data_IF_889701010643
#
_entry.id   IF_889701010643
#
_cell.length_a   1.000
_cell.length_b   1.000
_cell.length_c   1.000
_cell.angle_alpha   90.00
_cell.angle_beta   90.00
_cell.angle_gamma   90.00
#
_symmetry.space_group_name_H-M   'P 1'
#
loop_
_entity.id
_entity.type
_entity.pdbx_description
1 polymer ?
#
# COMPACT_ATOMS: atom_id res chain seq x y z
N UNK A 1 10.29 -37.04 4.35
CA UNK A 1 9.22 -36.33 4.07
C UNK A 1 9.10 -35.71 6.04
N UNK A 2 8.89 -34.57 6.03
CA UNK A 2 8.11 -34.09 7.59
C UNK A 2 6.42 -33.66 6.57
N UNK A 3 5.59 -34.05 8.30
CA UNK A 3 4.72 -34.03 8.17
C UNK A 3 4.08 -32.75 7.94
N UNK A 4 3.04 -31.90 7.02
CA UNK A 4 2.78 -30.82 6.19
C UNK A 4 1.73 -29.83 7.68
N UNK A 5 1.09 -30.75 8.62
CA UNK A 5 0.62 -30.64 9.64
C UNK A 5 1.13 -30.04 10.80
N UNK A 6 2.23 -30.83 10.85
CA UNK A 6 3.36 -30.49 12.12
C UNK A 6 4.20 -29.00 11.89
N UNK A 7 4.53 -29.02 10.46
CA UNK A 7 5.63 -27.66 10.07
C UNK A 7 4.30 -26.21 10.06
N UNK A 8 2.74 -26.29 9.52
CA UNK A 8 2.10 -25.30 9.92
C UNK A 8 1.71 -25.12 11.53
N UNK A 9 1.55 -26.27 12.04
CA UNK A 9 1.63 -26.23 13.11
C UNK A 9 2.94 -25.40 14.28
N UNK A 10 4.26 -25.92 13.81
CA UNK A 10 5.13 -24.46 14.11
C UNK A 10 5.38 -23.04 13.89
N UNK A 11 4.57 -23.30 12.49
CA UNK A 11 4.87 -22.18 11.85
C UNK A 11 3.76 -20.91 12.41
N UNK A 12 2.88 -21.39 12.78
CA UNK A 12 1.64 -20.60 13.73
C UNK A 12 2.70 -20.69 15.13
N UNK A 13 3.06 -21.32 15.48
CA UNK A 13 3.92 -20.97 16.95
C UNK A 13 4.47 -19.88 17.05
N UNK A 14 5.48 -20.19 15.90
CA UNK A 14 6.46 -18.93 15.39
C UNK A 14 6.42 -17.33 15.32
N UNK A 15 4.80 -17.57 13.90
CA UNK A 15 4.88 -16.23 14.10
C UNK A 15 3.12 -15.65 15.18
N UNK A 16 2.68 -16.92 16.24
CA UNK A 16 1.86 -16.13 17.30
C UNK A 16 2.88 -15.43 18.46
N UNK A 17 4.17 -15.98 18.35
CA UNK A 17 5.21 -15.53 19.08
C UNK A 17 5.60 -14.18 19.18
N UNK A 18 5.71 -13.51 17.44
CA UNK A 18 6.13 -12.87 16.84
C UNK A 18 5.59 -11.51 17.48
N UNK A 19 6.22 -10.26 16.99
CA UNK A 19 5.31 -8.66 17.06
C UNK A 19 4.24 -9.12 16.72
N UNK A 20 3.05 -8.67 17.10
CA UNK A 20 1.48 -8.91 16.73
C UNK A 20 1.56 -8.68 15.57
N UNK A 21 0.69 -9.52 14.62
CA UNK A 21 0.34 -9.63 12.86
C UNK A 21 1.68 -9.15 12.01
N UNK A 22 3.25 -9.65 12.31
CA UNK A 22 4.47 -9.45 11.70
C UNK A 22 4.37 -10.85 10.85
N UNK A 23 5.35 -10.82 9.94
CA UNK A 23 5.60 -12.10 9.31
C UNK A 23 7.02 -12.37 9.24
N UNK A 24 7.37 -13.92 10.00
CA UNK A 24 8.93 -14.07 10.75
C UNK A 24 9.24 -14.36 9.43
N UNK A 25 8.86 -15.42 8.54
CA UNK A 25 9.47 -16.31 7.61
C UNK A 25 8.70 -14.94 6.15
N UNK A 26 9.98 -14.75 5.75
CA UNK A 26 9.78 -13.87 4.23
C UNK A 26 11.01 -14.11 3.46
N UNK A 27 11.12 -13.67 2.17
CA UNK A 27 11.56 -13.18 1.43
C UNK A 27 12.96 -12.52 2.15
N UNK A 28 14.64 -13.31 1.71
CA UNK A 28 16.27 -12.93 1.99
C UNK A 28 16.47 -12.74 0.61
N UNK A 29 17.88 -11.97 0.85
CA UNK A 29 18.73 -11.88 -0.39
C UNK A 29 19.64 -12.71 0.19
N UNK A 30 19.29 -13.81 -0.73
CA UNK A 30 20.10 -15.26 -1.22
C UNK A 30 21.29 -15.34 -2.27
N UNK A 31 21.31 -13.80 -2.98
CA UNK A 31 22.53 -13.57 -3.43
C UNK A 31 22.24 -14.45 -5.26
N UNK A 32 20.53 -14.99 -5.39
CA UNK A 32 20.27 -15.60 -6.42
C UNK A 32 19.66 -15.26 -7.32
N UNK A 33 18.22 -15.19 -6.42
CA UNK A 33 16.60 -14.99 -7.29
C UNK A 33 16.54 -13.73 -6.23
N UNK A 34 17.01 -13.22 -5.42
CA UNK A 34 16.97 -12.00 -4.61
C UNK A 34 18.84 -11.51 -4.52
N UNK A 35 19.36 -11.00 -5.11
CA UNK A 35 20.64 -10.45 -5.70
C UNK A 35 20.91 -9.40 -4.42
N UNK A 36 20.39 -8.66 -4.26
CA UNK A 36 20.85 -7.54 -3.25
C UNK A 36 18.83 -6.90 -2.59
N UNK A 37 19.56 -6.18 -2.16
CA UNK A 37 18.32 -5.04 -1.76
C UNK A 37 17.27 -4.81 -2.70
N UNK A 38 15.75 -4.57 -2.75
CA UNK A 38 15.02 -4.11 -3.68
C UNK A 38 14.93 -2.97 -4.14
N UNK A 39 15.00 -2.11 -2.66
CA UNK A 39 15.61 -0.64 -2.77
C UNK A 39 16.39 -0.06 -3.93
N UNK A 40 17.94 -0.77 -3.42
CA UNK A 40 19.28 -0.77 -4.25
C UNK A 40 18.82 -1.04 -5.83
N UNK A 41 18.17 -2.37 -6.02
CA UNK A 41 17.61 -2.14 -7.48
C UNK A 41 16.77 -1.31 -8.16
N UNK A 42 16.05 -0.57 -7.08
CA UNK A 42 15.24 0.13 -7.74
C UNK A 42 15.70 1.62 -8.22
N UNK A 43 16.77 1.58 -7.39
CA UNK A 43 17.43 2.77 -7.47
C UNK A 43 18.72 3.10 -8.68
N UNK A 44 18.87 1.54 -8.94
CA UNK A 44 19.87 1.47 -10.11
C UNK A 44 18.95 1.40 -11.60
N UNK A 45 17.37 1.78 -11.28
CA UNK A 45 16.88 1.68 -12.80
C UNK A 45 16.57 -0.26 -13.65
N UNK A 46 16.96 -1.25 -12.26
CA UNK A 46 16.59 -2.32 -13.08
C UNK A 46 15.47 -2.78 -13.08
N UNK A 47 14.54 -2.02 -13.91
CA UNK A 47 12.93 -2.12 -14.34
C UNK A 47 12.84 -2.80 -15.32
N UNK A 48 11.42 -3.27 -14.82
CA UNK A 48 10.99 -4.10 -16.96
C UNK A 48 9.70 -2.82 -17.12
N UNK A 49 8.61 -3.15 -18.12
CA UNK A 49 8.10 -2.18 -18.37
C UNK A 49 7.72 -1.01 -18.12
N UNK A 50 6.17 -1.53 -16.96
CA UNK A 50 5.63 -0.58 -16.52
C UNK A 50 4.80 -0.95 -15.26
N UNK A 51 4.50 0.21 -14.41
CA UNK A 51 4.02 -0.44 -13.39
C UNK A 51 2.51 0.52 -12.68
N UNK A 52 1.74 -0.38 -12.57
CA UNK A 52 0.35 0.01 -11.82
C UNK A 52 0.25 -0.34 -10.63
N UNK A 53 0.44 0.85 -9.30
CA UNK A 53 -0.16 0.23 -8.09
C UNK A 53 -1.09 0.87 -7.56
N UNK A 54 -1.78 0.19 -6.77
CA UNK A 54 -3.05 0.47 -5.53
C UNK A 54 -2.50 0.03 -4.43
N UNK A 55 -3.69 1.47 -3.48
CA UNK A 55 -3.11 1.27 -2.17
C UNK A 55 -4.78 1.27 -1.35
N UNK A 56 -4.96 1.01 -0.22
CA UNK A 56 -6.56 0.88 0.14
C UNK A 56 -6.28 1.96 1.37
N UNK A 57 -6.92 2.90 1.99
CA UNK A 57 -6.85 3.98 2.51
C UNK A 57 -6.56 3.76 4.11
N UNK A 58 -6.77 2.78 4.41
CA UNK A 58 -6.37 1.75 5.82
C UNK A 58 -5.90 0.78 5.49
N UNK A 59 -4.55 0.74 5.07
CA UNK A 59 -4.15 -0.64 5.01
C UNK A 59 -3.57 -1.21 6.10
N UNK A 60 -2.80 -0.57 7.34
CA UNK A 60 -2.48 -1.16 8.55
C UNK A 60 -3.25 -1.77 9.26
N UNK A 61 -4.90 -0.95 9.42
CA UNK A 61 -5.29 -1.21 10.61
C UNK A 61 -5.79 -2.64 10.86
N UNK A 62 -6.16 -3.54 9.84
CA UNK A 62 -5.97 -5.10 10.46
C UNK A 62 -4.58 -5.52 11.42
N UNK A 63 -3.68 -4.92 11.05
CA UNK A 63 -2.36 -5.30 11.19
C UNK A 63 -1.81 -4.59 12.13
N UNK A 64 -2.80 -4.05 12.99
CA UNK A 64 -2.66 -3.18 14.49
C UNK A 64 -3.34 -3.71 15.64
N UNK A 65 -2.65 -4.27 16.67
CA UNK A 65 -2.93 -4.25 17.61
C UNK A 65 -4.09 -3.37 18.19
N UNK A 66 -5.53 -4.04 18.88
CA UNK A 66 -6.31 -3.08 19.09
C UNK A 66 -6.22 -2.25 20.48
N UNK A 67 -4.60 -3.21 21.03
CA UNK A 67 -4.99 -2.92 22.77
C UNK A 67 -3.39 -1.88 22.64
N UNK A 68 -2.77 -1.51 21.55
CA UNK A 68 -1.64 -0.46 21.68
C UNK A 68 -2.28 0.33 22.42
N UNK A 69 -0.96 0.89 23.29
CA UNK A 69 -1.35 2.01 24.21
C UNK A 69 0.54 2.64 24.29
N UNK A 70 0.94 2.65 23.45
CA UNK A 70 2.42 3.07 22.91
C UNK A 70 3.35 3.17 21.84
N UNK A 71 3.31 4.07 21.31
CA UNK A 71 3.67 4.01 20.06
C UNK A 71 5.23 4.32 19.86
N UNK A 72 6.00 4.41 20.82
CA UNK A 72 7.35 4.02 20.84
C UNK A 72 7.75 2.40 21.13
N UNK A 73 6.68 1.58 21.71
CA UNK A 73 7.21 0.39 21.82
C UNK A 73 6.59 -0.46 20.68
N UNK A 74 5.33 0.14 19.80
CA UNK A 74 5.26 -0.17 18.90
C UNK A 74 5.98 -0.16 18.06
N UNK A 75 6.63 0.69 17.62
CA UNK A 75 7.48 1.32 16.60
C UNK A 75 8.51 -0.13 17.16
N UNK A 76 9.17 -0.09 18.28
CA UNK A 76 10.19 -0.85 18.63
C UNK A 76 9.63 -2.33 18.31
N UNK A 77 8.80 -2.78 18.22
CA UNK A 77 8.44 -4.18 17.75
C UNK A 77 8.06 -4.28 16.52
N UNK A 78 7.81 -3.45 15.54
CA UNK A 78 7.78 -2.98 14.14
C UNK A 78 9.38 -3.50 13.68
N UNK A 79 10.02 -2.84 14.25
CA UNK A 79 11.71 -2.45 14.11
C UNK A 79 12.86 -2.54 15.00
N UNK A 80 13.02 -3.83 15.64
CA UNK A 80 13.90 -3.96 16.46
C UNK A 80 15.22 -3.64 16.56
N UNK A 81 15.43 -3.61 15.68
CA UNK A 81 16.66 -2.87 15.42
C UNK A 81 16.78 -1.48 15.40
N UNK A 82 15.79 -0.68 15.26
CA UNK A 82 15.71 0.94 15.30
C UNK A 82 16.59 1.09 16.52
N UNK A 83 17.50 1.90 16.70
CA UNK A 83 18.23 2.90 18.07
C UNK A 83 16.61 4.00 18.53
N UNK A 84 16.81 4.13 19.69
CA UNK A 84 16.05 4.89 20.31
C UNK A 84 15.69 5.96 19.38
N UNK A 85 16.63 7.32 19.14
CA UNK A 85 16.32 8.10 18.22
C UNK A 85 15.21 8.07 16.91
N UNK A 86 15.82 7.06 16.19
CA UNK A 86 14.97 7.18 14.72
C UNK A 86 14.12 6.49 15.51
N UNK A 87 13.58 5.76 16.71
CA UNK A 87 11.93 5.26 17.48
C UNK A 87 11.30 6.67 17.20
N UNK A 88 12.32 7.57 18.31
CA UNK A 88 11.24 9.20 18.24
C UNK A 88 11.29 9.82 17.35
N UNK A 89 11.88 9.85 16.45
CA UNK A 89 11.34 10.36 14.84
C UNK A 89 10.30 9.97 14.19
N UNK A 90 10.35 8.64 14.02
CA UNK A 90 8.77 7.97 13.54
C UNK A 90 7.93 8.40 14.87
N UNK A 91 7.62 8.45 15.78
CA UNK A 91 6.40 8.87 16.72
C UNK A 91 6.10 10.44 16.49
N UNK A 92 7.59 11.12 16.41
CA UNK A 92 7.29 12.65 16.24
C UNK A 92 6.56 12.78 14.37
N UNK A 93 6.99 11.85 13.79
CA UNK A 93 6.59 12.26 12.35
C UNK A 93 4.68 11.81 12.16
N UNK A 94 4.19 11.09 12.76
CA UNK A 94 3.24 10.64 13.16
C UNK A 94 2.38 11.03 14.23
N UNK A 95 2.67 12.05 14.94
CA UNK A 95 2.25 13.11 16.13
C UNK A 95 1.80 14.32 16.25
N UNK A 96 3.07 14.66 15.05
CA UNK A 96 2.94 16.07 14.91
C UNK A 96 1.97 16.86 13.31
N UNK A 97 2.04 15.94 12.65
CA UNK A 97 1.18 16.01 11.24
C UNK A 97 -0.15 16.38 11.61
N UNK A 98 -0.59 17.38 11.94
CA UNK A 98 -2.43 17.09 12.07
C UNK A 98 -3.12 16.57 12.55
N UNK A 99 -2.65 15.75 14.08
CA UNK A 99 -3.44 15.25 14.53
C UNK A 99 -4.84 15.97 14.99
N UNK A 100 -5.65 15.46 14.27
CA UNK A 100 -6.71 16.43 15.21
C UNK A 100 -6.85 15.86 17.01
N UNK A 101 -7.46 16.65 17.54
CA UNK A 101 -7.46 16.39 19.20
C UNK A 101 -7.79 14.72 19.37
N UNK A 102 -8.65 14.23 18.60
CA UNK A 102 -9.25 13.02 18.26
C UNK A 102 -9.07 11.79 17.98
N UNK A 103 -7.70 11.48 17.56
CA UNK A 103 -6.91 10.47 16.44
C UNK A 103 -6.40 9.99 17.89
N UNK A 104 -6.90 8.70 18.10
CA UNK A 104 -5.98 7.64 19.22
C UNK A 104 -4.80 7.07 18.40
N UNK A 105 -4.22 6.21 19.68
CA UNK A 105 -2.88 5.67 19.80
C UNK A 105 -2.85 4.43 18.74
N UNK A 106 -4.47 3.67 18.29
CA UNK A 106 -4.47 2.68 17.25
C UNK A 106 -4.49 3.19 16.60
N UNK A 107 -5.12 4.47 16.09
CA UNK A 107 -5.37 4.99 14.69
C UNK A 107 -3.57 5.43 14.02
N UNK A 108 -3.25 6.09 15.07
CA UNK A 108 -1.69 6.81 14.90
C UNK A 108 -0.53 5.21 14.31
N UNK A 109 -0.64 4.00 15.47
CA UNK A 109 0.05 3.00 14.80
C UNK A 109 -0.66 2.24 13.79
N UNK A 110 -1.61 2.55 13.36
CA UNK A 110 -2.56 2.26 12.11
C UNK A 110 -1.95 2.89 10.81
N UNK A 111 -1.97 3.92 11.20
CA UNK A 111 -1.01 4.73 9.91
C UNK A 111 0.62 4.65 9.90
N UNK A 112 1.10 4.31 11.13
CA UNK A 112 2.55 3.81 10.72
C UNK A 112 3.12 2.27 9.93
N UNK A 113 2.09 1.73 9.68
CA UNK A 113 1.97 1.18 8.69
C UNK A 113 2.37 1.08 7.48
N UNK A 114 3.20 2.15 7.31
CA UNK A 114 3.82 2.86 6.00
C UNK A 114 4.43 1.56 4.99
N UNK A 115 5.09 0.46 6.23
CA UNK A 115 5.34 -0.12 5.07
C UNK A 115 4.42 -0.96 3.85
N UNK A 116 3.33 -0.43 3.75
CA UNK A 116 2.35 -0.96 2.78
C UNK A 116 2.77 0.23 1.49
N UNK A 117 1.93 1.39 2.09
CA UNK A 117 1.95 2.77 1.35
C UNK A 117 2.99 3.68 0.97
N UNK A 118 4.44 3.31 1.49
CA UNK A 118 5.35 4.10 1.28
C UNK A 118 6.28 3.44 0.08
N UNK A 119 6.44 1.55 -0.06
CA UNK A 119 7.14 1.44 -0.81
C UNK A 119 6.48 1.63 -1.98
N UNK A 120 5.18 2.27 -2.34
CA UNK A 120 4.37 1.76 -3.47
C UNK A 120 5.20 3.08 -4.24
N UNK A 121 5.57 4.32 -3.80
CA UNK A 121 6.20 5.28 -4.13
C UNK A 121 7.63 5.18 -4.26
N UNK A 122 8.36 4.05 -4.08
CA UNK A 122 9.53 4.00 -4.15
C UNK A 122 9.51 3.30 -5.74
N UNK A 123 8.61 2.57 -5.71
CA UNK A 123 8.04 2.00 -7.03
C UNK A 123 7.72 2.88 -7.94
N UNK A 124 6.83 4.00 -8.10
CA UNK A 124 6.59 4.96 -8.68
C UNK A 124 7.74 5.59 -9.35
N UNK A 125 8.11 6.20 -8.64
CA UNK A 125 9.28 6.87 -8.64
C UNK A 125 10.84 6.32 -9.55
N UNK A 126 10.90 4.74 -9.28
CA UNK A 126 12.16 4.40 -10.20
C UNK A 126 11.27 4.38 -11.44
N UNK A 127 10.23 3.88 -11.43
CA UNK A 127 9.73 3.71 -13.02
C UNK A 127 8.74 5.11 -13.27
N UNK A 128 9.41 5.97 -13.14
CA UNK A 128 8.98 7.53 -13.45
C UNK A 128 8.96 7.78 -15.23
N UNK A 129 7.15 8.42 -15.59
CA UNK A 129 7.08 8.51 -16.99
C UNK A 129 6.82 6.87 -17.44
N UNK A 130 6.42 5.99 -16.46
CA UNK A 130 5.97 4.48 -17.01
C UNK A 130 5.46 3.95 -16.12
N UNK A 131 4.68 4.84 -14.71
CA UNK A 131 3.91 4.49 -13.67
C UNK A 131 2.28 4.80 -13.58
N UNK A 132 1.25 4.00 -13.28
CA UNK A 132 0.88 5.00 -12.68
C UNK A 132 0.02 4.82 -10.75
N UNK A 133 -0.78 5.49 -10.37
CA UNK A 133 -0.89 5.21 -9.14
C UNK A 133 -2.18 5.38 -8.57
N UNK A 134 -3.22 4.53 -7.78
CA UNK A 134 -4.59 4.86 -7.47
C UNK A 134 -4.39 4.34 -6.04
N UNK A 135 -5.87 4.88 -5.64
CA UNK A 135 -5.89 4.74 -4.31
C UNK A 135 -8.01 4.29 -4.13
N UNK A 136 -7.96 3.09 -3.18
CA UNK A 136 -8.86 2.66 -3.02
C UNK A 136 -9.42 2.82 -1.88
N UNK A 137 -10.77 3.71 -1.31
CA UNK A 137 -11.18 4.30 -0.37
C UNK A 137 -12.89 4.37 -0.22
N UNK A 138 -13.10 2.97 -1.08
CA UNK A 138 -14.60 2.29 0.13
C UNK A 138 -14.39 1.99 1.05
N UNK A 139 -15.17 2.93 1.68
CA UNK A 139 -14.95 2.52 3.27
C UNK A 139 -15.97 0.47 3.42
N UNK A 140 -14.75 0.15 4.37
CA UNK A 140 -13.81 0.43 5.29
C UNK A 140 -12.38 0.60 4.59
N UNK A 141 -12.30 0.18 3.67
CA UNK A 141 -11.20 0.28 2.86
C UNK A 141 -10.08 -0.12 3.74
N UNK A 142 -10.12 -1.37 3.72
CA UNK A 142 -8.76 -2.09 4.93
C UNK A 142 -7.70 -3.25 3.72
N UNK A 143 -7.14 -3.21 4.51
CA UNK A 143 -5.80 -4.01 3.26
C UNK A 143 -6.77 -5.43 2.85
N UNK A 144 -6.89 -5.36 1.16
CA UNK A 144 -7.10 -6.81 0.63
C UNK A 144 -8.91 -6.29 0.39
N UNK A 145 -9.61 -5.16 0.58
CA UNK A 145 -11.17 -5.10 0.56
C UNK A 145 -11.29 -4.40 -1.34
N UNK A 146 -10.34 -4.16 -1.73
CA UNK A 146 -9.95 -4.10 -2.90
C UNK A 146 -10.24 -5.12 -4.11
N UNK A 147 -9.54 -6.31 -3.51
CA UNK A 147 -9.45 -7.54 -3.97
C UNK A 147 -10.83 -7.97 -4.49
N UNK A 148 -11.76 -7.43 -3.96
CA UNK A 148 -13.09 -8.27 -4.71
C UNK A 148 -13.84 -7.09 -5.74
N UNK A 149 -12.89 -6.37 -6.26
CA UNK A 149 -13.27 -5.63 -7.26
C UNK A 149 -12.23 -6.09 -8.25
N UNK A 150 -11.61 -6.66 -8.47
CA UNK A 150 -10.62 -6.84 -9.34
C UNK A 150 -11.20 -8.19 -9.88
N UNK A 151 -12.03 -9.41 -9.12
CA UNK A 151 -12.33 -10.15 -9.45
C UNK A 151 -14.10 -10.35 -9.85
N UNK A 152 -14.52 -9.61 -10.41
CA UNK A 152 -16.31 -9.62 -10.59
C UNK A 152 -16.87 -10.50 -10.64
N UNK A 153 -15.67 -11.59 -11.61
CA UNK A 153 -16.46 -13.00 -12.02
C UNK A 153 -16.70 -14.06 -11.63
N UNK A 154 -15.52 -13.94 -10.22
CA UNK A 154 -15.73 -15.09 -8.88
C UNK A 154 -17.00 -15.33 -8.75
N UNK A 155 -17.25 -16.21 -8.19
CA UNK A 155 -18.59 -17.02 -7.44
C UNK A 155 -18.42 -16.87 -5.77
N UNK A 156 -18.36 -15.60 -5.31
CA UNK A 156 -18.39 -15.43 -4.31
C UNK A 156 -19.05 -15.61 -3.55
N UNK A 157 -18.35 -16.41 -1.76
CA UNK A 157 -18.50 -16.20 -0.70
C UNK A 157 -19.59 -15.17 -0.55
N UNK A 158 -19.19 -14.21 -0.54
CA UNK A 158 -19.62 -13.33 0.20
C UNK A 158 -19.29 -11.48 -1.14
N UNK A 159 -20.62 -11.21 -1.14
CA UNK A 159 -20.50 -10.07 -1.88
C UNK A 159 -19.72 -8.69 -1.65
N UNK A 160 -19.24 -7.67 -2.31
CA UNK A 160 -18.38 -6.63 -1.91
C UNK A 160 -19.26 -5.71 -1.10
N UNK A 161 -18.58 -4.80 -0.30
CA UNK A 161 -18.90 -4.39 0.76
C UNK A 161 -20.16 -2.88 -0.38
N UNK A 162 -19.36 -2.73 -1.56
CA UNK A 162 -19.73 -1.69 -2.20
C UNK A 162 -20.49 -2.73 -3.76
N UNK A 163 -21.46 -2.41 -4.01
CA UNK A 163 -22.00 -2.93 -5.29
C UNK A 163 -22.62 -1.65 -6.21
N UNK A 164 -21.75 -1.78 -7.12
CA UNK A 164 -22.19 -0.85 -8.64
C UNK A 164 -21.72 -0.43 -9.72
N UNK A 165 -22.40 -1.06 -10.38
CA UNK A 165 -22.24 -1.95 -11.75
C UNK A 165 -20.88 -0.24 -12.70
N UNK A 166 -21.41 0.81 -12.05
CA UNK A 166 -20.17 1.63 -12.91
C UNK A 166 -18.81 1.70 -12.13
N UNK A 167 -19.02 1.69 -10.93
CA UNK A 167 -17.74 1.59 -10.08
C UNK A 167 -17.46 0.20 -10.79
N UNK A 168 -17.55 -1.05 -10.33
CA UNK A 168 -16.98 -2.24 -10.98
C UNK A 168 -16.38 -2.28 -12.38
N UNK A 169 -17.26 -1.86 -12.97
CA UNK A 169 -16.43 -1.29 -14.47
C UNK A 169 -15.35 -0.83 -14.71
N UNK A 170 -15.47 0.25 -14.21
CA UNK A 170 -14.01 1.76 -14.04
C UNK A 170 -13.01 0.94 -13.51
N UNK A 171 -13.46 0.41 -12.40
CA UNK A 171 -12.03 -0.22 -11.54
C UNK A 171 -11.41 -1.49 -12.16
N UNK A 172 -12.31 -2.37 -12.56
CA UNK A 172 -11.77 -4.05 -12.98
C UNK A 172 -11.55 -3.71 -14.35
N UNK A 173 -12.12 -2.90 -15.55
CA UNK A 173 -11.30 -2.89 -17.03
C UNK A 173 -10.15 -1.96 -16.47
N UNK A 174 -10.18 -0.95 -15.98
CA UNK A 174 -8.39 -0.50 -15.67
C UNK A 174 -7.69 -0.99 -15.45
N UNK A 175 -8.04 -2.06 -14.83
CA UNK A 175 -6.51 -3.32 -14.73
C UNK A 175 -6.26 -4.22 -15.88
N UNK A 176 -7.34 -4.77 -16.35
CA UNK A 176 -7.51 -5.74 -17.58
C UNK A 176 -6.95 -4.64 -19.02
N UNK A 177 -7.51 -3.91 -18.91
CA UNK A 177 -6.78 -2.65 -19.82
C UNK A 177 -5.38 -2.57 -19.75
N UNK A 178 -4.69 -2.53 -18.32
CA UNK A 178 -3.35 -2.19 -17.86
C UNK A 178 -2.72 -3.45 -18.28
N UNK A 179 -3.28 -4.94 -17.73
CA UNK A 179 -2.71 -6.22 -18.60
C UNK A 179 -2.97 -6.59 -19.49
N UNK A 180 -3.82 -6.10 -20.43
CA UNK A 180 -3.52 -6.74 -22.07
C UNK A 180 -3.68 -5.51 -23.14
N UNK A 181 -3.33 -4.18 -22.98
CA UNK A 181 -2.95 -3.49 -23.73
C UNK A 181 -1.62 -3.69 -23.99
N UNK A 182 -1.42 -3.42 -25.25
CA UNK A 182 0.02 -3.11 -25.79
C UNK A 182 1.08 -2.25 -24.87
N UNK A 183 0.99 -0.91 -24.45
CA UNK A 183 1.76 -0.21 -24.01
C UNK A 183 1.27 -0.38 -22.49
N UNK A 184 1.00 -0.79 -21.86
CA UNK A 184 0.59 -0.95 -20.41
C UNK A 184 0.02 0.07 -19.69
N UNK A 185 -1.33 0.53 -20.61
CA UNK A 185 -2.07 1.62 -20.29
C UNK A 185 -3.49 1.18 -19.61
N UNK A 186 -3.71 1.83 -18.33
CA UNK A 186 -4.76 1.78 -17.83
C UNK A 186 -6.28 2.30 -18.36
N UNK A 187 -5.92 2.76 -19.69
CA UNK A 187 -6.75 3.76 -20.34
C UNK A 187 -7.11 3.38 -21.78
N UNK A 188 -6.51 2.30 -22.45
CA UNK A 188 -7.33 2.02 -23.17
C UNK A 188 -8.29 0.97 -23.09
N UNK A 189 -9.45 1.41 -22.81
CA UNK A 189 -10.59 1.26 -22.69
C UNK A 189 -11.22 0.41 -23.25
N UNK A 190 -11.71 -0.88 -22.57
CA UNK A 190 -12.39 -2.04 -22.96
C UNK A 190 -13.90 -1.80 -23.45
N UNK A 191 -14.28 -1.31 -23.14
CA UNK A 191 -15.79 -0.71 -22.72
C UNK A 191 -16.03 0.83 -22.34
N UNK A 192 -16.72 2.08 -23.15
CA UNK A 192 -17.23 3.28 -22.34
C UNK A 192 -17.33 3.08 -20.49
N UNK A 193 -16.74 3.69 -20.13
CA UNK A 193 -17.02 3.59 -18.46
C UNK A 193 -16.37 4.90 -17.77
N UNK A 194 -17.23 5.12 -16.46
CA UNK A 194 -16.86 6.11 -15.79
C UNK A 194 -15.55 6.78 -15.28
N UNK A 195 -14.40 5.80 -15.80
CA UNK A 195 -12.75 6.18 -15.28
C UNK A 195 -12.23 7.19 -16.33
N UNK A 196 -12.07 8.48 -15.45
CA UNK A 196 -11.52 9.55 -15.88
C UNK A 196 -10.06 9.05 -16.69
N UNK A 197 -9.40 10.41 -17.58
CA UNK A 197 -7.71 9.81 -17.81
C UNK A 197 -6.64 9.96 -16.33
N UNK A 198 -6.22 8.48 -16.39
CA UNK A 198 -5.65 8.01 -15.14
C UNK A 198 -4.05 8.62 -15.86
N UNK A 199 -3.92 9.52 -15.21
CA UNK A 199 -2.60 10.40 -15.68
C UNK A 199 -1.44 9.40 -14.95
N UNK A 200 0.08 9.43 -15.61
CA UNK A 200 1.20 8.68 -15.29
C UNK A 200 1.68 9.40 -14.13
N UNK A 201 2.40 8.52 -13.38
CA UNK A 201 3.15 9.43 -12.26
C UNK A 201 4.22 10.23 -12.85
N UNK A 202 3.74 11.65 -12.12
CA UNK A 202 5.77 12.16 -12.60
C UNK A 202 6.21 12.78 -11.79
N UNK A 203 5.81 12.54 -10.99
CA UNK A 203 7.00 12.06 -8.93
C UNK A 203 6.84 13.93 -8.64
N UNK A 204 6.98 13.75 -7.88
CA UNK A 204 7.40 15.15 -6.75
C UNK A 204 8.54 16.07 -7.54
N UNK A 205 9.05 15.81 -8.46
CA UNK A 205 9.95 16.55 -9.16
C UNK A 205 9.49 17.44 -10.35
N UNK A 206 8.46 16.88 -10.30
CA UNK A 206 7.47 18.67 -11.36
C UNK A 206 6.99 20.04 -10.49
N UNK A 207 6.67 20.94 -10.71
CA UNK A 207 6.36 22.04 -9.59
C UNK A 207 4.79 21.64 -9.46
N UNK A 208 4.09 20.35 -9.78
CA UNK A 208 3.13 20.35 -9.57
C UNK A 208 2.68 19.44 -8.44
N UNK A 209 1.89 19.09 -7.88
CA UNK A 209 2.03 17.70 -6.84
C UNK A 209 0.87 16.45 -7.79
N UNK A 210 2.33 15.29 -7.24
CA UNK A 210 1.89 14.20 -8.48
C UNK A 210 0.09 13.75 -8.33
N UNK A 211 -0.40 13.49 -9.10
CA UNK A 211 -1.52 12.59 -9.17
C UNK A 211 -1.88 11.46 -9.02
N UNK A 212 -3.26 10.85 -8.38
CA UNK A 212 -3.45 9.41 -8.11
C UNK A 212 -4.97 9.15 -8.93
N UNK A 213 -5.52 8.16 -9.36
CA UNK A 213 -7.11 7.88 -9.33
C UNK A 213 -7.55 7.37 -8.25
N UNK A 214 -8.57 7.78 -7.43
CA UNK A 214 -9.32 7.69 -6.20
C UNK A 214 -10.44 7.12 -6.88
N UNK A 215 -10.57 5.69 -6.39
CA UNK A 215 -11.79 4.69 -6.03
C UNK A 215 -12.50 4.90 -5.36
N UNK A 216 -13.83 5.91 -5.16
CA UNK A 216 -14.41 6.17 -3.82
C UNK A 216 -15.56 6.01 -3.92
N UNK A 217 -16.78 6.30 -3.28
CA UNK A 217 -18.16 6.66 -3.02
C UNK A 217 -18.35 7.90 -2.63
N UNK A 218 -19.19 8.24 -2.30
CA UNK A 218 -20.54 9.34 -1.62
C UNK A 218 -21.05 9.07 -0.75
N UNK A 219 -21.25 9.38 0.32
CA UNK A 219 -21.89 9.01 1.62
C UNK A 219 -23.47 8.43 1.09
N UNK A 220 -24.59 9.00 -0.15
CA UNK A 220 -25.29 8.69 -0.70
C UNK A 220 -25.06 7.34 -1.59
N UNK A 221 -23.68 6.60 -1.97
CA UNK A 221 -23.60 5.61 -2.46
C UNK A 221 -23.50 5.78 -3.88
N UNK A 222 -23.04 7.00 -4.30
CA UNK A 222 -22.85 7.07 -5.46
C UNK A 222 -21.16 6.87 -5.86
N UNK A 223 -20.94 6.87 -6.83
CA UNK A 223 -19.60 6.00 -7.05
C UNK A 223 -18.85 7.57 -7.44
N UNK A 224 -17.43 7.22 -7.00
CA UNK A 224 -16.40 8.83 -7.14
C UNK A 224 -15.34 8.29 -7.35
N UNK A 225 -15.27 8.19 -9.04
CA UNK A 225 -13.81 7.49 -9.72
C UNK A 225 -13.05 8.92 -10.50
N UNK A 226 -12.17 9.35 -9.99
CA UNK A 226 -11.75 10.63 -10.65
C UNK A 226 -10.07 10.78 -9.95
N UNK A 227 -9.58 11.75 -10.77
CA UNK A 227 -7.77 12.29 -10.44
C UNK A 227 -8.03 12.87 -9.19
N UNK A 228 -7.29 13.22 -8.21
CA UNK A 228 -6.56 13.55 -7.09
C UNK A 228 -5.30 13.54 -7.02
N UNK A 229 -4.61 15.23 -6.02
CA UNK A 229 -3.62 15.72 -5.89
C UNK A 229 -3.13 14.45 -4.41
N UNK A 230 -1.89 13.80 -4.12
CA UNK A 230 -1.18 12.64 -3.41
C UNK A 230 -0.92 13.99 -2.34
N UNK A 231 -1.58 13.52 -1.38
CA UNK A 231 -1.28 14.00 -0.19
C UNK A 231 0.49 14.37 0.31
N UNK A 232 0.49 15.64 0.76
CA UNK A 232 2.24 15.83 0.75
C UNK A 232 2.41 15.67 1.94
N UNK A 233 2.07 15.67 3.36
CA UNK A 233 1.99 14.88 4.04
C UNK A 233 2.52 13.47 4.28
N UNK A 234 1.50 12.91 3.16
CA UNK A 234 2.48 11.62 3.28
C UNK A 234 3.13 10.90 2.32
N UNK A 235 3.72 11.90 1.36
CA UNK A 235 4.70 12.14 0.64
C UNK A 235 6.36 12.33 1.45
N UNK A 236 5.91 13.47 2.30
CA UNK A 236 7.08 13.77 3.09
C UNK A 236 6.95 12.88 4.23
N UNK A 237 5.81 11.28 5.07
CA UNK A 237 6.18 10.51 5.82
C UNK A 237 6.92 9.49 5.23
N UNK A 238 6.90 9.54 4.00
CA UNK A 238 7.63 8.06 3.04
C UNK A 238 8.74 8.36 2.45
N UNK A 239 9.22 10.08 2.44
CA UNK A 239 10.70 10.24 2.12
C UNK A 239 11.14 10.10 3.64
N UNK A 240 10.91 10.24 4.73
CA UNK A 240 11.15 9.94 6.10
C UNK A 240 11.26 8.54 5.94
N UNK A 241 10.24 7.62 5.73
CA UNK A 241 11.11 5.97 5.75
C UNK A 241 11.87 5.73 4.82
N UNK A 242 12.14 6.44 3.67
CA UNK A 242 12.98 6.19 2.69
C UNK A 242 14.71 6.28 3.56
N UNK A 243 14.86 7.36 4.08
CA UNK A 243 16.13 7.64 4.61
C UNK A 243 16.34 6.88 5.48
N UNK A 244 15.70 6.07 5.94
CA UNK A 244 15.46 4.61 7.36
C UNK A 244 15.63 3.86 6.67
N UNK A 245 15.59 3.23 5.44
CA UNK A 245 15.30 1.97 4.78
C UNK A 245 16.15 0.99 5.09
N UNK A 246 17.59 1.68 5.44
CA UNK A 246 18.62 0.63 5.47
C UNK A 246 18.32 -0.16 7.31
N UNK A 247 18.35 1.04 7.97
CA UNK A 247 17.88 0.00 9.55
C UNK A 247 16.52 -0.51 9.76
N UNK A 248 15.50 -0.55 8.82
CA UNK A 248 14.07 -0.60 8.56
C UNK A 248 13.99 -2.27 7.84
N UNK A 249 15.17 -2.54 6.85
CA UNK A 249 15.29 -3.60 5.61
C UNK A 249 13.99 -3.79 4.80
N UNK A 250 13.06 -2.51 4.29
CA UNK A 250 12.38 -2.02 3.33
C UNK A 250 13.57 -2.15 1.93
#
# INVERSE_FOLDING_TARGET
>A
NTDVALLSAANFQIAAAAFFDTFVLGPVIDGSFIAQRTSELLAKGHLNKAILTLTNTFEGTIFTNPNVTSLNEFVKGLFPTLSEEPVTDVVETYSGSNSTADTSVFDIAAQIYTTYNCPTYYLLDAFQGLSYKGLFAIPPALHGDDVFYYFTSLNRSSPPVYNNTDFDKAFSQSFLAFATSKELDPNDKIDENILPEWPLWNGSAVNDMPQEMLFNRTGDFKPVVQVFETDEDLLGRCGFWRSITVKTSQ
#
